data_IF_108281768191
#
_entry.id   IF_108281768191
#
_cell.length_a   1.000
_cell.length_b   1.000
_cell.length_c   1.000
_cell.angle_alpha   90.00
_cell.angle_beta   90.00
_cell.angle_gamma   90.00
#
_symmetry.space_group_name_H-M   'P 1'
#
loop_
_entity.id
_entity.type
_entity.pdbx_description
1 polymer ?
#
# COMPACT_ATOMS: atom_id res chain seq x y z
N UNK A 1 -1.34 -8.73 -2.38
CA UNK A 1 -2.60 -9.29 -2.01
C UNK A 1 -2.67 -8.76 -0.76
N UNK A 2 -3.95 -8.59 -0.48
CA UNK A 2 -4.28 -8.82 0.92
C UNK A 2 -5.30 -9.66 1.48
N UNK A 3 -4.79 -10.39 2.75
CA UNK A 3 -5.19 -11.41 3.55
C UNK A 3 -6.20 -10.64 4.76
N UNK A 4 -7.27 -11.28 4.76
CA UNK A 4 -7.92 -10.46 5.91
C UNK A 4 -7.36 -11.88 7.08
N UNK A 5 -7.35 -10.79 8.01
CA UNK A 5 -7.12 -11.50 9.26
C UNK A 5 -8.30 -11.07 10.30
N UNK A 6 -8.27 -11.55 11.63
CA UNK A 6 -9.16 -10.80 13.27
C UNK A 6 -8.22 -9.75 12.91
N UNK A 7 -9.80 -8.41 13.37
CA UNK A 7 -9.02 -7.06 13.14
C UNK A 7 -8.59 -6.42 12.15
N UNK A 8 -8.70 -6.73 11.17
CA UNK A 8 -7.88 -5.93 9.75
C UNK A 8 -7.36 -7.08 8.75
N UNK A 9 -6.36 -6.30 7.95
CA UNK A 9 -5.80 -6.75 6.78
C UNK A 9 -4.01 -7.21 7.06
N UNK A 10 -3.76 -8.02 6.24
CA UNK A 10 -2.03 -8.09 5.94
C UNK A 10 -2.09 -8.04 4.66
N UNK A 11 -1.26 -7.53 4.46
CA UNK A 11 -0.69 -6.83 3.44
C UNK A 11 0.78 -7.35 2.48
N UNK A 12 0.80 -8.11 1.32
CA UNK A 12 1.79 -8.43 1.16
C UNK A 12 2.11 -7.96 -0.89
N UNK A 13 3.51 -7.33 -0.83
CA UNK A 13 3.64 -7.12 -2.45
C UNK A 13 4.65 -6.36 -2.61
N UNK A 14 4.40 -5.65 -4.19
CA UNK A 14 5.56 -4.40 -4.81
C UNK A 14 4.71 -3.76 -5.01
N UNK A 15 4.91 -2.14 -4.95
CA UNK A 15 5.12 -1.06 -5.55
C UNK A 15 5.76 -0.25 -6.30
N UNK A 16 5.99 0.45 -7.48
CA UNK A 16 7.08 0.86 -7.96
C UNK A 16 6.34 2.55 -8.43
N UNK A 17 7.96 2.96 -8.62
CA UNK A 17 7.73 4.16 -8.84
C UNK A 17 6.88 5.59 -7.92
N UNK A 18 5.74 4.79 -6.73
CA UNK A 18 5.43 6.10 -6.10
C UNK A 18 6.21 7.37 -5.38
N UNK A 19 5.60 8.36 -6.15
CA UNK A 19 6.46 9.52 -5.42
C UNK A 19 6.73 9.86 -4.28
N UNK A 20 7.73 10.74 -3.95
CA UNK A 20 7.34 11.07 -2.50
C UNK A 20 7.54 9.98 -0.85
N UNK A 21 7.88 8.52 -1.38
CA UNK A 21 7.66 7.66 -0.79
C UNK A 21 9.07 7.31 0.26
N UNK A 22 9.83 8.11 0.30
CA UNK A 22 11.04 8.02 0.85
C UNK A 22 10.55 8.80 1.82
N UNK A 23 9.78 10.11 2.33
CA UNK A 23 9.31 10.49 3.37
C UNK A 23 8.09 10.72 3.85
N UNK A 24 7.50 9.59 3.33
CA UNK A 24 5.74 9.82 3.26
C UNK A 24 5.54 9.25 4.31
N UNK A 25 4.56 10.38 5.31
CA UNK A 25 4.15 9.31 6.93
C UNK A 25 2.67 8.66 6.25
N UNK A 26 1.62 8.73 5.41
CA UNK A 26 0.84 8.12 4.69
C UNK A 26 0.97 7.76 3.91
N UNK A 27 1.08 6.43 3.15
CA UNK A 27 0.57 5.62 1.92
C UNK A 27 -0.82 5.46 1.66
N UNK A 28 -1.10 5.68 0.68
CA UNK A 28 -2.54 4.96 0.09
C UNK A 28 -2.18 3.90 -0.75
N UNK A 29 -2.22 2.71 -0.39
CA UNK A 29 -2.12 1.59 -1.24
C UNK A 29 -3.40 0.61 -1.72
N UNK A 30 -3.47 1.00 -2.83
CA UNK A 30 -4.57 -0.06 -3.97
C UNK A 30 -3.97 -1.40 -3.81
N UNK A 31 -4.87 -2.68 -3.00
CA UNK A 31 -4.55 -3.74 -3.44
C UNK A 31 -5.79 -4.75 -3.82
N UNK A 32 -5.77 -5.54 -5.00
CA UNK A 32 -6.82 -6.76 -5.64
C UNK A 32 -6.63 -7.63 -4.54
N UNK A 33 -7.98 -7.32 -3.42
CA UNK A 33 -8.62 -8.73 -2.87
C UNK A 33 -8.72 -10.18 -3.47
N UNK A 34 -7.76 -11.03 -2.92
CA UNK A 34 -7.80 -12.34 -3.27
C UNK A 34 -9.26 -13.09 -3.33
N UNK A 35 -9.72 -12.93 -2.65
CA UNK A 35 -11.64 -13.67 -2.45
C UNK A 35 -12.23 -12.58 -3.24
N UNK A 36 -12.20 -11.32 -3.42
CA UNK A 36 -13.43 -10.81 -4.26
C UNK A 36 -13.25 -10.55 -5.66
N UNK A 37 -11.76 -11.06 -5.94
CA UNK A 37 -11.07 -9.70 -7.13
C UNK A 37 -11.38 -8.60 -7.51
N UNK A 38 -11.35 -7.67 -6.59
CA UNK A 38 -11.78 -5.99 -6.62
C UNK A 38 -10.52 -5.65 -6.09
N UNK A 39 -10.26 -4.05 -6.43
CA UNK A 39 -9.52 -3.18 -5.54
C UNK A 39 -10.21 -2.89 -4.51
N UNK A 40 -8.97 -2.91 -3.60
CA UNK A 40 -9.77 -1.92 -1.88
C UNK A 40 -8.68 -1.32 -1.42
N UNK A 41 -9.04 -0.33 -1.18
CA UNK A 41 -7.80 0.98 -0.77
C UNK A 41 -7.67 1.17 0.99
N UNK A 42 -6.34 0.85 0.83
CA UNK A 42 -6.30 0.56 2.60
C UNK A 42 -4.77 1.99 2.73
N UNK A 43 -4.72 2.57 3.93
CA UNK A 43 -3.93 3.76 4.26
C UNK A 43 -2.98 2.60 5.40
N UNK A 44 -1.65 3.15 4.95
CA UNK A 44 -0.39 2.69 5.48
C UNK A 44 0.43 3.72 6.20
N UNK A 45 0.69 3.44 7.56
CA UNK A 45 1.21 4.49 8.12
C UNK A 45 3.12 4.35 7.94
N UNK A 46 3.55 5.31 7.77
CA UNK A 46 5.35 5.16 7.66
C UNK A 46 5.74 4.81 8.25
N UNK A 47 6.44 3.64 8.35
CA UNK A 47 7.58 3.03 9.23
C UNK A 47 6.79 1.69 10.19
N UNK A 48 5.48 1.33 9.45
CA UNK A 48 4.99 0.73 9.68
C UNK A 48 5.66 -0.93 9.64
N UNK A 49 5.57 -1.87 10.19
CA UNK A 49 6.09 -3.38 10.36
C UNK A 49 5.88 -3.79 9.00
N UNK A 50 7.43 -4.41 8.38
CA UNK A 50 6.99 -5.02 7.11
C UNK A 50 7.22 -4.12 6.22
N UNK A 51 7.02 -2.05 6.44
CA UNK A 51 7.22 -1.99 4.81
C UNK A 51 8.85 -0.98 4.48
N UNK A 52 9.08 -1.93 3.46
CA UNK A 52 10.32 -1.58 3.19
C UNK A 52 10.48 -0.45 1.96
N UNK A 53 10.67 0.97 1.44
CA UNK A 53 10.98 1.48 0.62
C UNK A 53 13.23 1.33 -0.13
N UNK A 54 13.06 1.57 -1.02
CA UNK A 54 14.39 1.98 -1.34
C UNK A 54 13.97 2.91 -2.83
N UNK A 55 14.83 3.79 -2.83
CA UNK A 55 15.01 4.80 -4.02
C UNK A 55 15.63 4.64 -5.32
N UNK A 56 14.58 4.80 -6.53
CA UNK A 56 15.02 4.37 -7.82
C UNK A 56 16.23 5.69 -7.87
N UNK A 57 16.98 5.09 -8.35
CA UNK A 57 18.11 6.03 -8.65
C UNK A 57 18.23 6.28 -10.26
N UNK A 58 19.23 6.96 -11.10
CA UNK A 58 19.69 6.79 -12.31
C UNK A 58 18.40 7.21 -13.18
N UNK A 59 17.17 8.21 -13.25
CA UNK A 59 16.25 8.83 -13.47
C UNK A 59 16.46 9.78 -14.22
N UNK A 60 16.32 9.71 -15.69
CA UNK A 60 16.77 11.00 -16.97
C UNK A 60 16.54 12.70 -16.92
N UNK A 61 14.88 12.35 -15.86
CA UNK A 61 14.33 13.28 -16.00
C UNK A 61 13.36 13.44 -14.53
N UNK A 62 13.07 14.60 -13.83
CA UNK A 62 12.16 14.29 -12.32
C UNK A 62 13.25 14.00 -11.61
N UNK A 63 14.64 14.27 -11.42
CA UNK A 63 15.74 13.79 -10.90
C UNK A 63 15.51 14.10 -9.05
N UNK A 64 14.67 15.29 -8.57
CA UNK A 64 14.74 16.24 -7.51
C UNK A 64 13.50 15.06 -7.10
N UNK A 65 12.19 14.59 -7.24
CA UNK A 65 11.38 13.80 -6.75
C UNK A 65 11.68 12.30 -6.81
N UNK A 66 11.43 12.17 -5.37
CA UNK A 66 11.90 10.83 -4.86
C UNK A 66 11.40 9.53 -5.04
N UNK A 67 11.14 9.43 -6.07
CA UNK A 67 10.29 7.95 -6.44
C UNK A 67 11.30 7.00 -6.12
N UNK A 68 10.24 5.99 -5.31
CA UNK A 68 11.01 4.86 -4.64
C UNK A 68 9.91 3.35 -5.05
N UNK A 69 10.68 2.11 -4.93
CA UNK A 69 9.97 1.04 -4.72
C UNK A 69 9.45 0.57 -3.67
N UNK A 70 8.26 0.72 -3.33
CA UNK A 70 7.99 -0.03 -2.21
C UNK A 70 7.95 -1.78 -2.14
N UNK A 71 8.17 -1.99 -1.11
CA UNK A 71 7.96 -3.78 -0.47
C UNK A 71 7.45 -3.59 0.50
N UNK A 72 5.85 -4.56 0.91
CA UNK A 72 4.64 -4.71 1.75
C UNK A 72 5.16 -6.13 2.04
N UNK A 73 6.08 -6.41 2.89
CA UNK A 73 6.45 -8.18 3.50
C UNK A 73 5.46 -8.06 5.54
N UNK A 74 3.93 -9.05 4.78
CA UNK A 74 3.33 -8.86 6.06
C UNK A 74 3.00 -7.42 6.73
N UNK A 75 2.90 -6.88 5.96
CA UNK A 75 2.51 -5.33 6.90
C UNK A 75 0.97 -5.24 6.63
N UNK A 76 0.58 -5.18 8.42
CA UNK A 76 -0.54 -4.58 9.08
C UNK A 76 -1.47 -3.60 8.90
N UNK A 77 -2.59 -3.68 8.75
CA UNK A 77 -3.67 -2.44 8.16
C UNK A 77 -4.81 -2.75 8.93
N UNK A 78 -5.09 -2.15 10.00
CA UNK A 78 -6.34 -2.41 10.73
C UNK A 78 -7.39 -2.11 10.15
N UNK A 79 -9.22 -2.69 9.89
CA UNK A 79 -10.29 -2.50 9.45
C UNK A 79 -10.91 -1.10 9.58
N UNK A 80 -10.28 -0.08 10.40
CA UNK A 80 -10.76 1.34 10.25
C UNK A 80 -9.50 2.46 9.23
N UNK A 81 -8.59 1.47 9.08
CA UNK A 81 -7.69 2.38 7.71
C UNK A 81 -8.34 1.61 6.38
N UNK A 82 -9.48 0.88 6.18
CA UNK A 82 -9.94 0.36 4.66
C UNK A 82 -10.79 1.36 4.88
N UNK A 83 -10.78 2.15 3.30
CA UNK A 83 -11.70 3.50 2.44
C UNK A 83 -12.42 2.70 1.60
N UNK A 84 -11.70 1.64 0.75
CA UNK A 84 -12.17 1.62 -0.98
C UNK A 84 -12.79 -0.14 -0.63
N UNK A 85 -13.36 -0.64 0.57
CA UNK A 85 -14.05 -1.85 1.09
C UNK A 85 -15.36 -2.38 -0.07
N UNK A 86 -15.73 -3.03 -1.20
CA UNK A 86 -16.44 -2.67 -1.39
C UNK A 86 -17.45 -3.60 -0.60
N UNK A 87 -18.34 -2.89 -0.10
CA UNK A 87 -19.46 -3.70 1.26
C UNK A 87 -20.65 -3.06 1.02
N UNK A 88 -21.59 -3.92 0.57
CA UNK A 88 -22.92 -3.72 0.39
C UNK A 88 -23.25 -2.96 -1.36
N UNK A 89 -24.14 -3.84 -1.99
CA UNK A 89 -24.84 -3.83 -3.05
C UNK A 89 -25.62 -2.78 -2.45
N UNK A 90 -25.42 -1.50 -3.46
CA UNK A 90 -26.93 -0.51 -3.60
C UNK A 90 -28.15 -1.48 -3.89
N UNK A 91 -28.83 -1.94 -2.93
CA UNK A 91 -30.20 -2.20 -3.65
C UNK A 91 -31.25 -1.29 -4.34
#
# INVERSE_FOLDING_TARGET
MPDQVPGGWILNGQKRWPANSSFADIFVVLACNTSTNQINGFIVNGGAPGLKISKIDNKMSLRVVQNCDILLEDVFVPDDAVFLAPTLSKT
#
